data_IF_580341709204
#
_entry.id   IF_580341709204
#
_cell.length_a   1.000
_cell.length_b   1.000
_cell.length_c   1.000
_cell.angle_alpha   90.00
_cell.angle_beta   90.00
_cell.angle_gamma   90.00
#
_symmetry.space_group_name_H-M   'P 1'
#
loop_
_entity.id
_entity.type
_entity.pdbx_description
1 polymer ?
#
# COMPACT_ATOMS: atom_id res chain seq x y z
N UNK A 1 8.72 9.71 28.87
CA UNK A 1 8.46 9.76 27.30
C UNK A 1 8.92 11.43 27.16
N UNK A 2 10.30 11.64 27.51
CA UNK A 2 10.24 13.58 27.26
C UNK A 2 10.40 13.72 25.59
N UNK A 3 10.84 12.48 24.78
CA UNK A 3 11.10 12.95 23.00
C UNK A 3 10.78 11.23 22.29
N UNK A 4 9.49 11.27 21.28
CA UNK A 4 8.84 10.08 20.34
C UNK A 4 9.83 10.50 19.55
N UNK A 5 10.20 9.37 18.94
CA UNK A 5 11.14 8.88 17.54
C UNK A 5 10.05 8.60 16.59
N UNK A 6 9.23 8.84 15.97
CA UNK A 6 7.96 8.31 14.65
C UNK A 6 8.45 7.50 13.92
N UNK A 7 9.94 8.08 13.37
CA UNK A 7 10.33 7.11 12.08
C UNK A 7 10.45 5.43 12.49
N UNK A 8 10.46 4.86 11.30
CA UNK A 8 10.68 3.55 10.91
C UNK A 8 11.20 3.32 9.44
N UNK A 9 11.31 1.90 9.55
CA UNK A 9 11.89 1.41 7.90
C UNK A 9 10.95 1.45 6.85
N UNK A 10 11.01 1.64 5.84
CA UNK A 10 10.01 1.38 4.70
C UNK A 10 11.55 0.37 3.82
N UNK A 11 11.09 -0.60 3.57
CA UNK A 11 12.01 -1.66 2.98
C UNK A 11 13.33 -1.18 3.44
N UNK A 12 13.66 -1.50 4.53
CA UNK A 12 14.63 -1.96 5.64
C UNK A 12 15.37 0.23 5.55
N UNK A 13 14.84 1.12 4.57
CA UNK A 13 15.41 2.25 4.82
C UNK A 13 14.34 3.24 5.75
N UNK A 14 14.98 4.09 6.36
CA UNK A 14 14.50 5.23 7.26
C UNK A 14 13.67 6.18 6.86
N UNK A 15 12.32 5.97 7.29
CA UNK A 15 11.47 7.18 6.50
C UNK A 15 10.88 7.41 7.89
N UNK A 16 10.33 8.79 7.65
CA UNK A 16 9.60 9.93 8.78
C UNK A 16 8.35 8.95 9.46
N UNK A 17 7.64 8.24 8.61
CA UNK A 17 6.86 6.88 9.39
C UNK A 17 7.48 5.95 8.95
N UNK A 18 6.82 4.89 9.43
CA UNK A 18 6.85 3.39 8.88
C UNK A 18 5.85 3.38 7.87
N UNK A 19 5.32 4.25 7.12
CA UNK A 19 4.18 3.83 6.11
C UNK A 19 4.57 4.33 4.73
N UNK A 20 4.02 4.60 3.46
CA UNK A 20 4.24 4.64 2.29
C UNK A 20 2.91 5.24 1.27
N UNK A 21 2.76 5.55 1.03
CA UNK A 21 1.30 6.02 0.49
C UNK A 21 1.31 4.68 -0.81
N UNK A 22 0.28 3.86 -1.07
CA UNK A 22 -0.27 2.50 -1.42
C UNK A 22 -0.58 3.14 -2.81
N UNK A 23 -0.06 2.08 -4.29
CA UNK A 23 -0.46 2.01 -5.19
C UNK A 23 -2.06 2.35 -5.44
N UNK A 24 -1.95 3.66 -5.83
CA UNK A 24 -3.96 3.78 -6.47
C UNK A 24 -4.12 3.88 -7.92
N UNK A 25 -4.50 3.29 -8.68
CA UNK A 25 -5.00 3.83 -9.65
C UNK A 25 -5.70 5.35 -9.98
N UNK A 26 -5.61 5.68 -11.54
CA UNK A 26 -6.43 7.08 -11.92
C UNK A 26 -6.29 8.29 -11.00
N UNK A 27 -5.18 8.30 -10.28
CA UNK A 27 -5.25 9.55 -9.48
C UNK A 27 -5.40 10.60 -10.16
N UNK A 28 -5.19 10.99 -11.29
CA UNK A 28 -5.67 11.94 -12.16
C UNK A 28 -6.89 12.09 -12.17
N UNK A 29 -7.61 11.39 -11.47
CA UNK A 29 -9.48 11.74 -11.72
C UNK A 29 -9.38 12.32 -10.42
N UNK A 30 -9.03 12.56 -9.06
CA UNK A 30 -8.63 13.46 -8.15
C UNK A 30 -8.25 15.02 -8.36
N UNK A 31 -7.07 14.60 -9.22
CA UNK A 31 -6.82 15.79 -9.13
C UNK A 31 -5.33 16.04 -10.05
N UNK A 32 -5.47 16.55 -11.48
CA UNK A 32 -4.84 17.03 -12.56
C UNK A 32 -3.35 16.24 -12.70
N UNK A 33 -2.81 16.49 -11.75
CA UNK A 33 -1.28 16.13 -11.49
C UNK A 33 -1.23 14.37 -11.32
N UNK A 34 -2.32 13.81 -10.16
CA UNK A 34 -2.06 12.80 -10.14
C UNK A 34 -1.24 12.17 -9.00
N UNK A 35 -0.50 11.53 -9.71
CA UNK A 35 1.38 10.46 -9.25
C UNK A 35 2.20 11.26 -9.11
N UNK A 36 1.89 12.62 -10.13
CA UNK A 36 2.91 13.32 -9.53
C UNK A 36 2.96 14.34 -8.71
N UNK A 37 1.79 14.76 -8.48
CA UNK A 37 1.56 15.66 -6.66
C UNK A 37 1.65 14.70 -5.87
N UNK A 38 0.84 12.97 -5.71
CA UNK A 38 1.40 12.23 -5.04
C UNK A 38 2.54 12.39 -3.90
N UNK A 39 3.58 11.77 -5.69
CA UNK A 39 4.63 12.10 -5.10
C UNK A 39 5.90 13.14 -4.71
N UNK A 40 5.46 14.27 -5.08
CA UNK A 40 5.78 15.79 -4.53
C UNK A 40 5.69 15.48 -2.88
N UNK A 41 4.15 15.19 -2.85
CA UNK A 41 3.74 15.52 -1.30
C UNK A 41 4.64 14.27 -0.78
N UNK A 42 4.72 13.01 -1.09
CA UNK A 42 5.39 12.06 -0.31
C UNK A 42 6.63 12.38 0.04
N UNK A 43 7.73 13.05 -0.82
CA UNK A 43 8.60 13.60 -0.68
C UNK A 43 8.89 14.77 -0.06
N UNK A 44 8.06 16.03 0.62
CA UNK A 44 7.77 16.83 1.25
C UNK A 44 7.71 16.37 2.45
N UNK A 45 6.62 15.48 2.82
CA UNK A 45 6.70 14.68 3.95
C UNK A 45 7.97 13.90 4.77
N UNK A 46 8.61 13.24 3.76
CA UNK A 46 9.35 12.24 3.73
C UNK A 46 9.25 10.70 3.78
N UNK A 47 8.01 10.24 3.28
CA UNK A 47 7.74 8.77 2.96
C UNK A 47 7.43 8.54 1.68
N UNK A 48 7.97 7.04 1.48
CA UNK A 48 7.80 7.05 -0.01
C UNK A 48 6.62 6.51 -0.79
N UNK A 49 6.40 5.97 -1.83
CA UNK A 49 5.41 6.40 -2.71
C UNK A 49 5.39 4.89 -3.44
N UNK A 50 4.54 4.33 -3.72
CA UNK A 50 4.11 3.16 -4.92
C UNK A 50 3.02 3.61 -5.80
N UNK A 51 3.51 3.45 -7.17
CA UNK A 51 3.25 4.17 -8.29
C UNK A 51 3.05 3.06 -8.99
N UNK A 52 1.50 3.15 -9.69
CA UNK A 52 0.44 2.20 -10.10
C UNK A 52 1.00 2.47 -11.42
N UNK A 53 0.95 1.29 -12.20
CA UNK A 53 0.86 1.51 -13.69
C UNK A 53 -0.21 2.02 -14.39
N UNK A 54 -1.20 2.09 -13.80
CA UNK A 54 -3.12 1.96 -13.87
C UNK A 54 -3.00 3.39 -13.45
N UNK A 55 -2.05 4.78 -13.32
CA UNK A 55 -2.34 6.03 -12.96
C UNK A 55 -1.65 7.05 -13.79
N UNK A 56 -1.67 7.92 -13.61
CA UNK A 56 -0.75 9.42 -14.79
C UNK A 56 -0.77 10.54 -13.95
N UNK A 57 0.39 11.11 -14.27
CA UNK A 57 1.24 10.59 -15.30
C UNK A 57 1.88 9.23 -15.08
N UNK A 58 2.80 8.73 -15.71
CA UNK A 58 2.99 7.08 -15.84
C UNK A 58 4.51 7.15 -14.99
N UNK A 59 4.95 5.83 -15.37
CA UNK A 59 6.36 5.98 -14.24
C UNK A 59 7.50 7.09 -14.50
N UNK A 60 7.81 7.10 -15.98
CA UNK A 60 8.73 8.19 -15.91
C UNK A 60 8.46 9.79 -15.30
N UNK A 61 7.33 10.04 -15.75
CA UNK A 61 6.71 11.32 -15.36
C UNK A 61 6.76 11.92 -14.09
N UNK A 62 6.07 10.72 -13.45
CA UNK A 62 6.27 10.41 -11.87
C UNK A 62 7.41 10.93 -11.36
N UNK A 63 8.66 10.01 -11.84
CA UNK A 63 9.95 10.19 -11.23
C UNK A 63 10.63 11.51 -11.46
N UNK A 64 10.45 11.81 -12.62
CA UNK A 64 10.70 13.34 -12.96
C UNK A 64 10.11 14.69 -11.89
N UNK A 65 9.09 14.32 -11.31
CA UNK A 65 8.21 15.59 -10.41
C UNK A 65 8.98 15.55 -9.47
N UNK A 66 10.03 14.98 -8.70
CA UNK A 66 10.69 15.13 -7.31
C UNK A 66 11.79 14.14 -6.93
N UNK A 67 11.98 14.30 -5.84
CA UNK A 67 13.32 12.89 -5.26
C UNK A 67 12.50 12.48 -4.02
N UNK A 68 11.09 11.55 -4.29
CA UNK A 68 10.78 11.10 -3.65
C UNK A 68 11.11 9.17 -3.82
N UNK A 69 11.42 8.82 -2.90
CA UNK A 69 11.62 7.31 -2.78
C UNK A 69 10.55 6.47 -3.50
N UNK A 70 10.33 5.72 -4.20
CA UNK A 70 9.46 5.07 -5.18
C UNK A 70 9.43 3.64 -5.75
N UNK A 71 8.62 3.02 -5.28
CA UNK A 71 7.99 1.49 -5.72
C UNK A 71 7.33 1.13 -7.12
N UNK A 72 7.21 0.77 -8.14
CA UNK A 72 6.24 0.90 -9.27
C UNK A 72 5.72 -0.68 -8.74
N UNK A 73 4.27 -0.89 -9.09
CA UNK A 73 3.34 -1.45 -9.14
C UNK A 73 2.67 -1.93 -10.39
N UNK A 74 2.61 -3.11 -10.93
CA UNK A 74 2.88 -3.48 -12.56
C UNK A 74 1.45 -4.16 -11.95
N UNK A 75 -0.23 -4.31 -12.84
CA UNK A 75 -1.03 -5.08 -13.78
C UNK A 75 -0.18 -5.91 -14.93
N UNK A 76 -0.18 -6.87 -14.92
CA UNK A 76 0.79 -7.10 -16.08
C UNK A 76 -0.75 -7.11 -17.15
N UNK A 77 -0.10 -6.55 -18.27
CA UNK A 77 -1.07 -6.54 -19.61
C UNK A 77 -0.41 -7.09 -20.86
N UNK A 78 0.51 -7.95 -20.87
CA UNK A 78 1.57 -8.28 -21.43
C UNK A 78 2.29 -9.29 -21.58
N UNK A 79 2.93 -10.08 -22.37
CA UNK A 79 4.02 -10.95 -21.65
C UNK A 79 4.90 -10.68 -20.74
N UNK A 80 5.90 -11.83 -21.56
CA UNK A 80 7.42 -11.71 -20.78
C UNK A 80 8.04 -9.99 -20.84
N UNK A 81 8.22 -9.63 -22.31
CA UNK A 81 9.18 -8.49 -22.76
C UNK A 81 8.02 -7.38 -22.35
N UNK A 82 7.16 -7.55 -21.88
CA UNK A 82 6.06 -6.46 -21.40
C UNK A 82 6.64 -5.93 -19.93
N UNK A 83 6.68 -7.25 -19.10
CA UNK A 83 7.18 -6.62 -17.64
C UNK A 83 8.53 -6.78 -17.83
N UNK A 84 9.64 -7.08 -18.53
CA UNK A 84 10.48 -7.14 -18.47
C UNK A 84 11.22 -4.95 -18.89
N UNK A 85 10.48 -4.65 -19.88
CA UNK A 85 10.33 -3.64 -20.36
C UNK A 85 9.86 -2.47 -19.05
N UNK A 86 8.73 -2.97 -18.30
CA UNK A 86 8.39 -2.00 -16.79
C UNK A 86 9.72 -2.27 -16.17
N UNK A 87 10.48 -3.43 -15.58
CA UNK A 87 11.35 -3.18 -14.47
C UNK A 87 12.34 -2.33 -15.50
N UNK A 88 12.80 -2.57 -16.47
CA UNK A 88 14.07 -2.00 -17.07
C UNK A 88 13.64 -0.71 -16.88
N UNK A 89 12.69 0.12 -17.28
CA UNK A 89 12.72 1.12 -17.76
C UNK A 89 11.75 1.99 -15.61
N UNK A 90 11.57 0.95 -14.69
CA UNK A 90 11.68 1.55 -13.59
C UNK A 90 12.89 1.35 -12.92
N UNK A 91 14.18 0.96 -12.97
CA UNK A 91 15.22 0.74 -12.81
C UNK A 91 15.89 1.74 -12.96
N UNK A 92 16.23 2.19 -14.66
CA UNK A 92 16.36 3.33 -15.07
C UNK A 92 15.92 4.53 -14.78
N UNK A 93 14.80 4.66 -14.15
CA UNK A 93 14.35 5.80 -13.18
C UNK A 93 14.12 5.92 -11.88
N UNK A 94 15.09 5.22 -11.30
CA UNK A 94 15.37 4.90 -9.83
C UNK A 94 14.08 4.47 -8.85
N UNK A 95 13.62 3.66 -9.77
CA UNK A 95 12.53 2.92 -8.37
C UNK A 95 13.48 1.37 -7.71
N UNK A 96 13.26 1.94 -6.27
CA UNK A 96 13.87 1.06 -5.14
C UNK A 96 13.55 -0.37 -5.18
N UNK A 97 12.18 -0.65 -5.65
CA UNK A 97 11.82 -2.12 -6.02
C UNK A 97 10.63 -1.86 -6.65
N UNK A 98 10.40 -3.24 -7.28
CA UNK A 98 9.48 -3.53 -8.37
C UNK A 98 8.00 -4.36 -7.76
N UNK A 99 6.64 -4.17 -7.93
CA UNK A 99 5.79 -5.10 -7.44
C UNK A 99 4.82 -5.60 -8.67
N UNK A 100 4.72 -6.92 -8.12
CA UNK A 100 3.41 -7.41 -8.96
C UNK A 100 2.34 -7.17 -7.95
N UNK A 101 1.08 -7.40 -8.47
CA UNK A 101 -0.36 -7.27 -7.68
C UNK A 101 -1.02 -8.35 -7.99
N UNK A 102 -1.22 -9.65 -6.95
CA UNK A 102 -1.65 -11.04 -7.53
C UNK A 102 -2.98 -10.72 -7.43
N UNK A 103 -4.07 -10.28 -6.38
CA UNK A 103 -5.11 -10.21 -6.19
C UNK A 103 -6.28 -9.95 -6.93
N UNK A 104 -6.06 -9.51 -8.38
CA UNK A 104 -6.61 -8.90 -9.76
C UNK A 104 -7.18 -10.07 -10.51
N UNK A 105 -7.03 -11.25 -10.59
CA UNK A 105 -6.81 -11.93 -12.00
C UNK A 105 -8.19 -11.65 -12.49
N UNK A 106 -9.26 -11.39 -11.72
CA UNK A 106 -10.10 -10.63 -12.37
C UNK A 106 -10.66 -9.62 -12.18
N UNK A 107 -11.52 -8.48 -13.05
CA UNK A 107 -11.69 -7.26 -12.36
C UNK A 107 -13.30 -7.50 -11.50
N UNK A 108 -12.85 -7.12 -10.03
CA UNK A 108 -14.15 -7.32 -9.26
C UNK A 108 -15.90 -6.58 -8.98
N UNK A 109 -16.36 -7.27 -8.83
CA UNK A 109 -17.91 -6.29 -9.11
C UNK A 109 -17.89 -5.24 -7.82
N UNK A 110 -17.95 -4.12 -8.56
CA UNK A 110 -18.17 -2.83 -7.85
C UNK A 110 -19.32 -2.06 -7.83
N UNK A 111 -20.49 -1.90 -7.31
CA UNK A 111 -21.95 -1.73 -7.65
C UNK A 111 -22.11 -0.43 -7.40
N UNK A 112 -21.38 0.70 -6.50
CA UNK A 112 -21.21 1.83 -6.98
C UNK A 112 -20.75 2.53 -8.08
N UNK A 113 -19.88 1.70 -9.02
CA UNK A 113 -19.49 1.85 -9.84
C UNK A 113 -20.65 1.49 -11.24
N UNK A 114 -21.19 0.47 -10.84
CA UNK A 114 -21.95 -0.30 -11.96
C UNK A 114 -23.58 0.46 -11.99
N UNK A 115 -23.80 1.01 -10.51
CA UNK A 115 -24.66 2.02 -10.70
C UNK A 115 -24.65 3.24 -11.41
N UNK A 116 -23.11 3.77 -11.05
CA UNK A 116 -23.14 5.45 -11.68
C UNK A 116 -23.04 4.78 -12.91
N UNK A 117 -22.68 3.91 -13.73
CA UNK A 117 -22.48 3.45 -14.66
C UNK A 117 -21.03 4.53 -15.21
N UNK A 118 -19.88 4.06 -14.12
CA UNK A 118 -18.96 5.04 -13.78
C UNK A 118 -17.84 4.13 -14.53
N UNK A 119 -16.87 4.07 -15.87
CA UNK A 119 -15.91 2.90 -15.92
C UNK A 119 -14.52 4.06 -16.21
N UNK A 120 -13.52 3.52 -15.15
CA UNK A 120 -12.63 3.74 -15.08
C UNK A 120 -11.64 4.17 -16.84
N UNK A 121 -10.95 5.33 -16.56
CA UNK A 121 -10.37 5.91 -17.59
C UNK A 121 -9.41 4.50 -18.22
N UNK A 122 -8.50 3.85 -17.31
CA UNK A 122 -7.76 2.70 -17.62
C UNK A 122 -8.57 1.99 -18.54
N UNK A 123 -9.75 1.55 -18.01
CA UNK A 123 -10.31 0.18 -18.59
C UNK A 123 -11.01 0.18 -19.61
N UNK A 124 -11.24 1.71 -20.37
CA UNK A 124 -11.54 1.97 -21.57
C UNK A 124 -11.22 0.54 -22.72
N UNK A 125 -9.54 0.57 -22.48
CA UNK A 125 -9.01 -0.11 -23.72
C UNK A 125 -8.55 -1.46 -22.80
N UNK A 126 -9.49 -2.31 -22.44
CA UNK A 126 -9.91 -3.42 -21.40
C UNK A 126 -8.97 -4.48 -22.16
N UNK A 127 -7.43 -4.45 -22.69
CA UNK A 127 -7.18 -5.45 -23.42
C UNK A 127 -5.95 -6.05 -22.71
N UNK A 128 -5.52 -7.30 -22.16
CA UNK A 128 -4.45 -7.65 -21.71
C UNK A 128 -4.92 -8.44 -20.34
N UNK A 129 -6.03 -8.47 -20.11
CA UNK A 129 -6.59 -8.98 -18.87
C UNK A 129 -5.82 -10.41 -18.44
N UNK A 130 -5.96 -11.58 -19.43
CA UNK A 130 -5.67 -12.75 -19.74
C UNK A 130 -4.10 -12.81 -18.98
N UNK A 131 -3.59 -12.00 -19.23
CA UNK A 131 -1.68 -12.01 -18.70
C UNK A 131 -1.93 -11.58 -17.51
N UNK A 132 -3.22 -10.59 -16.72
CA UNK A 132 -2.90 -10.40 -15.54
C UNK A 132 -3.19 -11.84 -14.56
N UNK A 133 -4.26 -12.42 -15.20
CA UNK A 133 -4.73 -14.09 -14.87
C UNK A 133 -4.15 -14.77 -14.91
N UNK A 134 -2.93 -15.15 -15.92
CA UNK A 134 -2.37 -16.14 -16.16
C UNK A 134 -0.86 -15.73 -15.35
N UNK A 135 -0.79 -14.88 -14.52
CA UNK A 135 0.18 -14.42 -13.47
C UNK A 135 0.19 -15.86 -12.46
N UNK A 136 1.71 -16.54 -12.47
CA UNK A 136 2.22 -17.53 -11.62
C UNK A 136 3.02 -17.51 -10.83
N UNK A 137 3.94 -18.63 -9.89
CA UNK A 137 4.81 -18.51 -9.49
C UNK A 137 6.08 -18.88 -10.19
N UNK A 138 6.25 -19.24 -11.84
CA UNK A 138 6.99 -19.59 -12.61
C UNK A 138 7.75 -17.87 -12.94
N UNK A 139 6.66 -17.35 -13.03
CA UNK A 139 6.87 -15.65 -13.22
C UNK A 139 7.27 -14.74 -12.10
N UNK A 140 7.12 -15.73 -10.98
CA UNK A 140 8.11 -14.69 -9.70
C UNK A 140 9.59 -15.18 -9.82
N UNK A 141 9.47 -16.87 -10.24
CA UNK A 141 11.13 -17.57 -10.24
C UNK A 141 11.79 -16.46 -11.54
N UNK A 142 11.16 -16.53 -12.77
CA UNK A 142 11.64 -15.70 -13.39
C UNK A 142 12.57 -14.44 -13.37
N UNK A 143 11.08 -13.71 -12.62
CA UNK A 143 11.66 -12.45 -12.28
C UNK A 143 12.77 -11.96 -11.30
N UNK A 144 13.30 -13.21 -10.38
CA UNK A 144 13.74 -13.47 -9.54
C UNK A 144 15.29 -13.36 -10.29
N UNK A 145 15.46 -14.26 -11.21
CA UNK A 145 16.26 -14.94 -12.01
C UNK A 145 16.92 -14.19 -13.38
N UNK A 146 16.31 -12.96 -13.74
CA UNK A 146 16.66 -12.07 -14.41
C UNK A 146 16.55 -10.67 -14.29
N UNK A 147 16.08 -10.34 -12.92
CA UNK A 147 16.38 -8.77 -12.30
C UNK A 147 16.52 -8.66 -11.21
N UNK A 148 17.20 -7.70 -10.79
CA UNK A 148 18.57 -7.25 -9.55
C UNK A 148 17.16 -6.79 -8.98
N UNK A 149 16.46 -5.70 -9.21
CA UNK A 149 15.08 -4.87 -8.50
C UNK A 149 14.43 -5.38 -7.52
N UNK A 150 14.14 -5.42 -6.06
CA UNK A 150 13.61 -5.73 -5.47
C UNK A 150 12.34 -6.23 -5.66
N UNK A 151 11.78 -7.64 -5.50
CA UNK A 151 10.45 -7.98 -5.95
C UNK A 151 9.76 -7.56 -4.22
N UNK A 152 8.51 -6.92 -4.16
CA UNK A 152 7.27 -6.97 -3.95
C UNK A 152 6.10 -7.63 -4.66
N UNK A 153 5.61 -8.95 -3.44
CA UNK A 153 4.20 -9.53 -3.98
C UNK A 153 3.14 -8.54 -3.16
N UNK A 154 1.90 -7.99 -4.07
CA UNK A 154 1.09 -7.43 -3.30
C UNK A 154 -0.54 -8.00 -3.56
N UNK A 155 -1.11 -8.37 -2.64
CA UNK A 155 -2.11 -9.24 -2.47
C UNK A 155 -2.30 -10.62 -1.95
N UNK A 156 -1.25 -10.83 -0.97
CA UNK A 156 -1.15 -11.90 -0.48
C UNK A 156 -1.93 -12.20 1.20
N UNK A 157 -2.49 -12.80 1.09
CA UNK A 157 -4.19 -13.35 2.01
C UNK A 157 -3.77 -14.55 2.87
N UNK A 158 -2.85 -15.77 2.60
CA UNK A 158 -2.79 -17.04 3.12
C UNK A 158 -1.52 -16.95 3.51
N UNK A 159 -1.06 -17.67 4.64
CA UNK A 159 0.37 -18.11 5.12
C UNK A 159 1.14 -18.61 4.03
N UNK A 160 0.28 -19.61 3.57
CA UNK A 160 0.42 -20.58 2.35
C UNK A 160 1.67 -19.99 1.23
N UNK A 161 0.51 -18.69 0.67
CA UNK A 161 1.16 -18.22 -0.38
C UNK A 161 2.75 -17.77 0.08
N UNK A 162 2.35 -16.42 1.56
CA UNK A 162 3.52 -16.02 2.03
C UNK A 162 4.76 -17.16 2.40
N UNK A 163 4.63 -17.83 2.37
CA UNK A 163 5.56 -19.77 2.71
C UNK A 163 6.56 -19.54 1.73
N UNK A 164 5.27 -19.87 -0.11
CA UNK A 164 5.99 -19.74 -1.13
C UNK A 164 7.19 -18.29 -1.44
N UNK A 165 6.36 -17.38 -1.55
CA UNK A 165 6.75 -15.92 -2.18
C UNK A 165 8.51 -15.71 -1.08
N UNK A 166 8.18 -15.83 0.45
CA UNK A 166 9.30 -16.08 0.98
C UNK A 166 10.49 -17.14 0.64
N UNK A 167 10.16 -18.64 -0.10
CA UNK A 167 10.78 -19.48 0.05
C UNK A 167 11.72 -19.26 -1.65
N UNK A 168 10.82 -18.62 -2.70
CA UNK A 168 11.47 -18.07 -4.10
C UNK A 168 12.15 -16.09 -4.02
N UNK A 169 12.53 -16.13 -2.50
CA UNK A 169 13.50 -14.97 -2.05
C UNK A 169 12.21 -13.55 -2.34
N UNK A 170 11.42 -13.15 -2.67
CA UNK A 170 10.75 -12.28 -2.64
C UNK A 170 10.65 -11.86 -0.98
N UNK A 171 11.49 -10.41 -1.46
CA UNK A 171 12.12 -8.95 -0.64
C UNK A 171 11.01 -8.81 0.85
N UNK A 172 9.88 -8.40 -0.02
CA UNK A 172 8.43 -7.88 0.43
C UNK A 172 7.01 -8.75 0.48
N UNK A 173 6.78 -9.24 1.06
CA UNK A 173 5.34 -9.83 1.05
C UNK A 173 4.72 -8.69 1.56
N UNK A 174 3.32 -8.24 0.91
CA UNK A 174 2.47 -7.59 0.71
C UNK A 174 1.47 -7.83 0.72
N UNK A 175 1.05 -7.72 2.68
CA UNK A 175 -0.34 -8.51 2.63
C UNK A 175 -1.77 -7.47 2.53
N UNK A 176 -2.98 -7.79 1.27
CA UNK A 176 -3.39 -6.54 1.09
C UNK A 176 -4.76 -7.64 0.38
N UNK A 177 -5.78 -7.04 0.84
CA UNK A 177 -7.54 -7.68 0.15
C UNK A 177 -8.04 -6.65 -0.28
N UNK A 178 -6.96 -5.70 -1.31
CA UNK A 178 -6.87 -5.06 -2.14
C UNK A 178 -7.91 -3.22 -1.18
N UNK A 179 -8.19 -3.54 -0.38
CA UNK A 179 -9.07 -2.26 0.44
C UNK A 179 -10.20 -2.97 0.40
N UNK A 180 -10.85 -3.96 0.91
CA UNK A 180 -11.98 -5.15 0.53
C UNK A 180 -12.52 -4.85 -0.86
N UNK A 181 -11.99 -4.89 -1.90
CA UNK A 181 -12.31 -4.34 -3.39
C UNK A 181 -12.37 -5.44 -4.62
N UNK A 182 -11.88 -6.49 -3.90
CA UNK A 182 -11.96 -7.62 -5.00
C UNK A 182 -12.65 -8.85 -4.12
N UNK A 183 -12.09 -9.69 -3.78
CA UNK A 183 -12.94 -10.81 -3.14
C UNK A 183 -13.32 -10.34 -1.52
N UNK A 184 -15.64 -10.55 -1.94
CA UNK A 184 -16.32 -10.26 -1.03
C UNK A 184 -16.03 -11.86 0.17
N UNK A 185 -16.75 -11.03 1.13
CA UNK A 185 -16.76 -11.84 2.61
C UNK A 185 -15.33 -12.46 2.98
N UNK A 186 -14.22 -12.00 2.95
CA UNK A 186 -12.79 -12.24 2.89
C UNK A 186 -12.17 -11.62 4.68
N UNK A 187 -11.48 -12.31 5.16
CA UNK A 187 -11.31 -11.48 6.27
C UNK A 187 -10.52 -10.11 5.69
N UNK A 188 -10.12 -9.13 6.75
CA UNK A 188 -9.48 -8.27 6.92
C UNK A 188 -7.90 -8.34 7.04
N UNK A 189 -7.46 -7.43 6.51
CA UNK A 189 -5.41 -7.74 5.99
C UNK A 189 -4.98 -7.70 7.47
N UNK A 190 -5.49 -6.52 8.57
CA UNK A 190 -4.91 -7.03 10.09
C UNK A 190 -5.25 -8.01 10.46
N UNK A 191 -6.47 -9.06 10.36
CA UNK A 191 -6.64 -10.09 10.57
C UNK A 191 -5.83 -11.04 10.43
N UNK A 192 -5.59 -11.58 9.32
CA UNK A 192 -4.32 -12.11 8.34
C UNK A 192 -3.11 -12.24 8.67
N UNK A 193 -2.38 -10.76 9.33
CA UNK A 193 -1.23 -10.60 9.27
C UNK A 193 -0.67 -10.98 10.61
N UNK A 194 -1.28 -11.36 11.32
CA UNK A 194 -0.61 -12.40 12.83
C UNK A 194 0.02 -13.92 12.26
N UNK A 195 -0.82 -14.53 11.68
CA UNK A 195 -0.88 -15.42 10.93
C UNK A 195 0.47 -15.60 9.55
N UNK A 196 0.44 -14.83 8.82
CA UNK A 196 1.40 -14.26 7.28
C UNK A 196 2.57 -14.00 8.91
N UNK A 197 2.81 -12.96 9.49
CA UNK A 197 4.10 -12.82 9.77
C UNK A 197 4.97 -14.49 10.85
N UNK A 198 3.88 -14.88 11.53
CA UNK A 198 4.53 -16.37 12.02
C UNK A 198 5.00 -17.18 11.03
N UNK A 199 4.37 -17.40 9.80
CA UNK A 199 5.02 -18.38 8.81
C UNK A 199 5.87 -18.04 8.47
N UNK A 200 6.28 -16.66 7.73
CA UNK A 200 7.34 -15.75 7.25
C UNK A 200 8.20 -15.71 8.24
N UNK A 201 8.57 -15.82 9.33
CA UNK A 201 9.76 -15.60 10.69
C UNK A 201 10.29 -15.07 9.99
N UNK A 202 10.52 -13.90 9.93
CA UNK A 202 11.68 -12.95 9.82
C UNK A 202 12.26 -13.21 8.10
N UNK A 203 12.10 -14.47 7.26
CA UNK A 203 12.52 -14.24 6.06
C UNK A 203 12.05 -13.23 4.81
N UNK A 204 11.31 -12.61 4.96
CA UNK A 204 10.98 -11.33 4.02
C UNK A 204 10.17 -10.28 5.09
N UNK A 205 10.51 -9.30 4.50
CA UNK A 205 9.55 -8.29 5.35
C UNK A 205 7.80 -8.24 4.81
N UNK A 206 7.47 -7.80 5.67
CA UNK A 206 6.42 -7.44 5.82
C UNK A 206 5.18 -6.40 5.60
N UNK A 207 4.43 -5.98 4.92
CA UNK A 207 3.68 -4.86 4.65
C UNK A 207 2.21 -5.19 4.56
N UNK A 208 1.61 -4.15 5.01
CA UNK A 208 0.11 -4.33 5.17
C UNK A 208 -0.02 -3.28 4.49
N UNK A 209 -1.55 -3.19 4.13
CA UNK A 209 -2.59 -2.06 3.62
C UNK A 209 -4.24 -2.73 4.20
N UNK A 210 -4.85 -1.51 4.08
CA UNK A 210 -6.82 -1.81 4.05
C UNK A 210 -7.03 -1.48 5.40
N UNK A 211 -7.76 -0.65 5.29
CA UNK A 211 -8.55 0.35 6.47
C UNK A 211 -7.51 1.05 7.27
N UNK A 212 -6.82 1.54 6.90
CA UNK A 212 -5.68 2.08 7.57
C UNK A 212 -6.47 3.90 7.40
N UNK A 213 -6.16 4.39 8.64
CA UNK A 213 -7.18 5.56 8.35
C UNK A 213 -6.76 6.45 9.41
N UNK A 214 -6.03 6.23 10.74
CA UNK A 214 -5.96 6.55 12.02
C UNK A 214 -4.67 6.02 12.62
N UNK A 215 -3.55 7.15 12.90
CA UNK A 215 -1.90 6.59 13.82
C UNK A 215 -2.11 5.36 14.70
N UNK A 216 -3.15 4.99 15.22
CA UNK A 216 -3.76 3.95 15.66
C UNK A 216 -4.08 2.64 15.10
N UNK A 217 -4.59 2.45 14.06
CA UNK A 217 -4.40 1.71 12.87
C UNK A 217 -2.50 1.00 12.52
N UNK A 218 -2.07 2.25 12.11
CA UNK A 218 -0.30 2.13 11.89
C UNK A 218 0.18 0.98 12.77
N UNK A 219 -0.01 1.79 14.49
CA UNK A 219 0.68 0.76 15.90
C UNK A 219 -0.08 -0.41 16.22
N UNK A 220 -1.17 -0.56 15.72
CA UNK A 220 -1.85 -2.06 15.80
C UNK A 220 -0.80 -2.62 14.61
N UNK A 221 -0.96 -2.35 13.19
CA UNK A 221 0.02 -3.06 12.40
C UNK A 221 1.22 -3.40 12.71
N UNK A 222 2.20 -2.74 13.12
CA UNK A 222 3.51 -2.44 13.46
C UNK A 222 3.53 -3.93 14.58
N UNK A 223 2.34 -3.61 15.88
CA UNK A 223 2.41 -4.63 16.74
C UNK A 223 2.35 -5.95 16.28
N UNK A 224 1.52 -6.17 15.53
CA UNK A 224 0.84 -7.19 14.84
C UNK A 224 2.18 -7.95 13.29
N UNK A 225 3.30 -7.46 13.51
CA UNK A 225 4.42 -7.75 12.47
C UNK A 225 4.72 -7.39 11.47
N UNK A 226 4.00 -5.94 10.77
CA UNK A 226 4.23 -5.72 9.82
C UNK A 226 5.38 -4.31 9.89
N UNK A 227 6.78 -4.02 8.59
CA UNK A 227 7.56 -3.35 8.66
C UNK A 227 6.85 -1.81 9.05
N UNK A 228 5.57 -2.27 7.75
CA UNK A 228 5.59 -0.74 6.98
C UNK A 228 4.15 -0.94 6.52
N UNK A 229 3.28 0.36 6.28
CA UNK A 229 1.85 0.29 6.35
C UNK A 229 1.55 1.24 4.91
N UNK A 230 1.05 0.78 4.33
CA UNK A 230 0.24 1.22 3.24
C UNK A 230 -1.05 2.29 3.07
N UNK A 231 -1.08 3.13 3.50
CA UNK A 231 -2.49 4.09 3.31
C UNK A 231 -2.58 4.55 1.82
N UNK A 232 -3.97 4.04 1.60
CA UNK A 232 -4.79 3.93 0.24
C UNK A 232 -5.47 5.60 -0.09
N UNK A 233 -6.70 4.91 0.58
CA UNK A 233 -8.17 6.16 0.33
C UNK A 233 -7.61 7.45 1.28
N UNK A 234 -7.05 7.54 2.39
CA UNK A 234 -7.17 8.30 3.33
C UNK A 234 -5.96 9.89 2.22
N UNK A 235 -5.43 9.03 1.73
CA UNK A 235 -4.43 10.29 0.79
C UNK A 235 -5.21 10.40 -0.16
N UNK A 236 -5.91 9.80 -0.77
CA UNK A 236 -6.96 10.18 -1.85
C UNK A 236 -8.03 11.12 -1.49
N UNK A 237 -8.63 11.41 -0.48
CA UNK A 237 -9.20 12.29 0.27
C UNK A 237 -8.30 13.77 0.43
N UNK A 238 -6.97 13.38 0.48
CA UNK A 238 -5.81 14.65 0.81
C UNK A 238 -6.07 15.61 -0.55
N UNK A 239 -5.38 14.51 -1.25
CA UNK A 239 -4.78 14.88 -2.69
C UNK A 239 -6.52 15.44 -3.56
N UNK A 240 -7.76 15.04 -3.30
CA UNK A 240 -9.03 15.42 -3.73
C UNK A 240 -9.71 16.64 -3.33
N UNK A 241 -9.09 16.76 -2.39
CA UNK A 241 -9.35 18.18 -1.41
C UNK A 241 -8.59 19.53 -1.46
N UNK A 242 -7.38 19.29 -1.69
CA UNK A 242 -6.36 20.57 -1.66
C UNK A 242 -5.52 19.84 -2.62
N UNK A 243 -4.88 18.75 -3.36
CA UNK A 243 -3.77 18.40 -4.19
C UNK A 243 -2.86 18.03 -3.19
N UNK A 244 -1.34 18.16 -3.61
CA UNK A 244 -0.30 18.36 -2.69
C UNK A 244 -0.39 18.47 -1.06
N UNK A 245 -1.05 19.60 -0.89
CA UNK A 245 -0.91 20.25 0.48
C UNK A 245 -2.09 19.61 1.68
N UNK A 246 -3.01 18.93 0.70
CA UNK A 246 -4.31 17.67 0.93
C UNK A 246 -3.73 16.63 1.73
N UNK A 247 -2.23 16.18 0.50
CA UNK A 247 -1.71 14.86 1.43
C UNK A 247 -0.61 15.09 2.36
N UNK A 248 -0.16 16.09 2.39
CA UNK A 248 0.97 16.57 3.63
C UNK A 248 0.33 16.45 4.76
N UNK A 249 -0.87 17.47 5.08
CA UNK A 249 -1.60 17.82 5.82
C UNK A 249 -2.75 16.08 6.18
N UNK A 250 -2.78 15.33 5.71
CA UNK A 250 -3.55 13.75 6.15
C UNK A 250 -2.72 12.92 6.37
N UNK A 251 -1.23 13.14 6.12
CA UNK A 251 -0.02 12.56 6.64
C UNK A 251 0.94 12.82 8.13
N UNK A 252 0.50 14.59 8.03
CA UNK A 252 0.62 15.48 9.98
C UNK A 252 -0.20 14.90 10.54
N UNK A 253 -1.69 14.89 10.44
CA UNK A 253 -2.91 13.85 10.94
C UNK A 253 -2.41 12.67 11.31
N UNK A 254 -1.77 11.95 10.75
CA UNK A 254 -1.23 10.44 11.00
C UNK A 254 -0.32 10.64 11.85
N UNK A 255 0.82 11.39 11.86
CA UNK A 255 1.97 11.60 12.50
C UNK A 255 1.50 11.96 13.87
N UNK A 256 0.73 12.79 14.15
CA UNK A 256 0.19 13.41 15.01
C UNK A 256 -0.14 11.87 16.04
N UNK A 257 -1.00 11.40 15.69
CA UNK A 257 -2.11 10.30 16.02
C UNK A 257 -0.56 8.89 16.39
N UNK A 258 0.17 8.97 15.66
CA UNK A 258 1.37 8.22 15.89
C UNK A 258 2.23 8.06 17.12
N UNK A 259 2.61 9.62 16.80
CA UNK A 259 3.49 10.08 18.18
C UNK A 259 2.33 10.11 19.73
N UNK A 260 1.54 10.51 19.36
CA UNK A 260 0.45 10.57 20.54
C UNK A 260 -0.14 9.29 21.52
N UNK A 261 0.04 8.17 20.44
CA UNK A 261 -0.35 6.85 20.56
C UNK A 261 1.18 6.38 21.49
N UNK A 262 2.41 6.23 20.53
CA UNK A 262 3.53 5.77 21.22
C UNK A 262 3.49 6.16 22.82
N UNK A 263 3.59 7.57 22.90
CA UNK A 263 3.69 8.39 24.17
C UNK A 263 2.30 7.99 25.39
N UNK A 264 1.17 7.78 25.38
CA UNK A 264 0.55 7.10 25.93
C UNK A 264 0.82 5.39 26.08
N UNK A 265 1.37 4.81 25.13
CA UNK A 265 1.69 3.54 25.67
C UNK A 265 3.22 3.37 26.72
N UNK A 266 4.09 4.64 26.52
CA UNK A 266 4.90 4.97 27.28
C UNK A 266 6.29 4.33 26.75
N UNK A 267 6.28 4.43 24.90
CA UNK A 267 7.26 3.61 24.54
C UNK A 267 7.93 4.99 23.65
N UNK A 268 9.25 4.78 23.04
CA UNK A 268 9.30 6.40 22.68
C UNK A 268 9.92 6.03 20.86
N UNK A 269 9.69 5.02 20.36
CA UNK A 269 9.73 4.67 19.10
C UNK A 269 9.38 3.60 18.42
N UNK A 270 8.69 3.27 17.37
CA UNK A 270 7.68 2.01 16.79
C UNK A 270 8.65 0.71 16.98
N UNK A 271 9.62 0.83 16.87
CA UNK A 271 10.63 -0.55 17.23
C UNK A 271 10.30 -1.49 18.20
N UNK A 272 9.91 -0.39 19.44
CA UNK A 272 9.88 -0.95 20.87
C UNK A 272 8.24 -1.90 20.55
N UNK A 273 7.57 -1.52 19.78
CA UNK A 273 6.19 -2.31 19.63
C UNK A 273 5.85 -3.67 19.42
N UNK A 274 5.04 -4.44 20.11
CA UNK A 274 4.86 -5.92 20.60
C UNK A 274 3.41 -5.90 20.56
N UNK A 275 3.43 -7.38 20.41
CA UNK A 275 1.81 -7.78 20.48
C UNK A 275 1.26 -8.14 22.05
N UNK A 276 2.00 -7.50 23.12
CA UNK A 276 1.81 -7.19 24.27
C UNK A 276 0.63 -5.84 24.33
N UNK A 277 1.44 -4.59 23.30
CA UNK A 277 0.67 -3.49 23.69
C UNK A 277 -0.80 -3.77 22.98
N UNK A 278 -1.17 -4.96 22.45
CA UNK A 278 -2.72 -4.73 21.82
C UNK A 278 -3.34 -5.99 23.18
N UNK A 279 -4.77 -5.19 23.04
CA UNK A 279 -5.85 -5.95 23.62
C UNK A 279 -6.85 -5.93 22.61
N UNK A 280 -7.70 -7.93 22.08
CA UNK A 280 -8.79 -7.61 21.37
C UNK A 280 -9.90 -7.04 22.40
N UNK A 281 -10.66 -6.40 21.76
CA UNK A 281 -12.05 -5.40 21.79
C UNK A 281 -13.07 -5.89 20.90
N UNK A 282 -14.12 -5.84 21.93
CA UNK A 282 -15.54 -6.28 20.65
C UNK A 282 -15.89 -4.65 19.78
N UNK A 283 -16.87 -5.12 18.95
CA UNK A 283 -16.99 -4.15 17.96
C UNK A 283 -17.85 -2.79 18.97
N UNK A 284 -17.21 -2.06 18.87
CA UNK A 284 -18.17 -0.35 19.36
C UNK A 284 -18.83 0.18 18.61
N UNK A 285 -19.93 -0.21 18.37
CA UNK A 285 -21.05 0.30 17.03
C UNK A 285 -20.55 -0.32 15.61
N UNK A 286 -22.13 0.13 14.97
CA UNK A 286 -22.11 -0.31 13.41
C UNK A 286 -20.88 0.30 12.61
N UNK A 287 -20.50 -0.68 12.17
CA UNK A 287 -18.95 -0.29 10.76
C UNK A 287 -20.12 0.53 9.63
N UNK A 288 -19.48 1.40 9.65
CA UNK A 288 -19.90 2.17 8.25
C UNK A 288 -18.65 2.90 7.12
N UNK A 289 -19.29 3.35 6.01
CA UNK A 289 -17.55 3.88 5.38
C UNK A 289 -17.50 5.02 6.01
N UNK A 290 -18.10 5.85 6.99
CA UNK A 290 -17.57 7.02 8.28
C UNK A 290 -17.50 6.51 9.54
N UNK A 291 -17.17 5.36 9.44
CA UNK A 291 -16.82 5.06 11.25
C UNK A 291 -15.05 5.17 11.55
N UNK A 292 -14.41 5.53 10.44
CA UNK A 292 -13.20 6.05 10.80
C UNK A 292 -13.76 7.45 11.44
N UNK A 293 -14.52 7.97 11.10
CA UNK A 293 -14.62 9.71 11.65
C UNK A 293 -16.05 9.89 12.15
N UNK A 294 -16.23 9.20 13.19
CA UNK A 294 -17.24 9.51 14.19
C UNK A 294 -18.10 10.27 14.36
N UNK A 295 -17.16 11.68 14.29
CA UNK A 295 -17.44 13.23 14.47
C UNK A 295 -18.01 13.98 13.37
N UNK A 296 -18.05 13.48 11.86
CA UNK A 296 -18.27 13.65 10.67
C UNK A 296 -20.12 13.53 10.57
N UNK A 297 -20.66 13.47 11.42
CA UNK A 297 -22.30 13.68 10.80
C UNK A 297 -22.74 14.22 10.17
N UNK A 298 -22.38 14.34 8.72
CA UNK A 298 -22.41 15.39 8.00
C UNK A 298 -24.17 15.39 7.95
N UNK A 299 -24.90 16.41 8.67
CA UNK A 299 -26.41 16.36 8.23
C UNK A 299 -26.73 16.45 7.21
N UNK A 300 -27.56 15.27 7.29
CA UNK A 300 -28.69 15.12 6.21
C UNK A 300 -29.24 15.96 5.28
#
# INVERSE_FOLDING_TARGET
VSAIDANGPVQGVRARLPLFLAPVGSLDTFEPGGAATAARAAALFGVPIMVSSVTRPGLEATAEAGPARRFFQLYRRGDDAFTDDYVRRAEAHGYEAFCFTVDSAVYSRRERDITRRFAKPWRRGGEGMQFQAALNWDDVKRYKDRHALPLIIKGIATPEDALIAAAEGVEVIYVSNHGGRQLDHGLGALEILPEIAAAVAGRARIWVDGGISRGTDIIKALALGAEAVGVGRLYCYGIAAAGESGVIRALELIEIEVIECLALLGITTPAALERAHLSAAPLVGECHVLSAFPLLRLPR
#
